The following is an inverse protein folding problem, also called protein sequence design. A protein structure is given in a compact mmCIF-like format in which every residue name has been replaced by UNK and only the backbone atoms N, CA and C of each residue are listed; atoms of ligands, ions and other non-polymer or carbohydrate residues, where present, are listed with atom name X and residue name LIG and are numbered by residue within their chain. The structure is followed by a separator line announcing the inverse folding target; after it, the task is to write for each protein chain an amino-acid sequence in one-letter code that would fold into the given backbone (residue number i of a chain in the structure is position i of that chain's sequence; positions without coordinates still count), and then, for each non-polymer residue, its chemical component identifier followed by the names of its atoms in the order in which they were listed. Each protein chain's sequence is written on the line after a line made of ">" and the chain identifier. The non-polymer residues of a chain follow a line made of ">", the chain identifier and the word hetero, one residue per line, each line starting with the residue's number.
data_IF_506687552469
#
_entry.id   IF_506687552469
#
_cell.length_a   1.000
_cell.length_b   1.000
_cell.length_c   1.000
_cell.angle_alpha   90.00
_cell.angle_beta   90.00
_cell.angle_gamma   90.00
#
_symmetry.space_group_name_H-M   'P 1'
#
loop_
_entity.id
_entity.type
_entity.pdbx_description
1 polymer ?
#
# COMPACT_ATOMS: atom_id res chain seq x y z
N UNK A 1 13.47 -13.05 9.22
CA UNK A 1 12.93 -12.50 8.20
C UNK A 1 11.45 -12.47 8.40
N UNK A 2 11.31 -11.55 9.79
CA UNK A 2 10.22 -11.61 10.51
C UNK A 2 9.36 -9.79 10.23
N UNK A 3 10.32 -9.14 9.14
CA UNK A 3 10.10 -7.23 9.45
C UNK A 3 9.20 -7.65 8.05
N UNK A 4 9.27 -7.98 7.37
CA UNK A 4 8.69 -7.89 5.93
C UNK A 4 6.93 -8.21 6.26
N UNK A 5 7.16 -9.45 6.93
CA UNK A 5 5.34 -9.70 7.41
C UNK A 5 5.10 -8.41 8.27
N UNK A 6 5.57 -7.74 9.15
CA UNK A 6 5.17 -6.64 10.07
C UNK A 6 4.90 -5.49 9.32
N UNK A 7 5.84 -5.23 8.11
CA UNK A 7 5.62 -4.33 7.19
C UNK A 7 4.02 -4.42 6.58
N UNK A 8 3.79 -5.27 6.38
CA UNK A 8 2.91 -5.75 5.58
C UNK A 8 1.20 -5.20 6.31
N UNK A 9 1.82 -5.80 7.75
CA UNK A 9 0.54 -5.46 8.79
C UNK A 9 0.16 -4.21 8.63
N UNK A 10 1.37 -3.45 8.65
CA UNK A 10 1.23 -1.98 9.19
C UNK A 10 0.57 -1.67 7.44
N UNK A 11 1.09 -1.95 6.68
CA UNK A 11 0.71 -0.90 5.31
C UNK A 11 -0.96 -1.42 5.07
N UNK A 12 -1.18 -2.94 5.46
CA UNK A 12 -2.89 -2.91 5.20
C UNK A 12 -3.41 -2.31 6.03
N UNK A 13 -3.32 -2.23 7.27
CA UNK A 13 -3.89 -1.47 8.59
C UNK A 13 -3.83 0.09 7.98
N UNK A 14 -2.63 0.42 7.36
CA UNK A 14 -2.78 1.97 6.57
C UNK A 14 -3.85 2.21 5.69
N UNK A 15 -4.01 1.05 4.93
CA UNK A 15 -4.90 0.93 3.51
C UNK A 15 -6.67 0.71 4.19
N UNK A 16 -6.77 0.31 5.27
CA UNK A 16 -7.99 0.47 5.68
C UNK A 16 -8.59 1.45 6.37
N UNK A 17 -9.76 1.91 6.08
CA UNK A 17 -10.45 3.25 7.01
C UNK A 17 -11.51 2.86 8.40
N UNK A 18 -11.98 1.71 8.06
CA UNK A 18 -12.77 0.74 9.33
C UNK A 18 -12.09 0.58 10.48
N UNK A 19 -12.18 0.67 11.63
CA UNK A 19 -11.42 -0.37 12.82
C UNK A 19 -11.06 -1.55 12.63
N UNK A 20 -12.49 -2.56 12.00
CA UNK A 20 -12.52 -3.49 12.28
C UNK A 20 -11.70 -4.47 10.37
N UNK A 21 -11.48 -3.38 9.65
CA UNK A 21 -10.22 -3.55 8.88
C UNK A 21 -9.18 -3.67 9.25
N UNK A 22 -8.98 -3.08 9.97
CA UNK A 22 -7.08 -2.44 10.62
C UNK A 22 -6.85 -4.07 11.52
N UNK A 23 -7.84 -4.08 12.28
CA UNK A 23 -7.87 -4.90 13.31
C UNK A 23 -7.70 -6.82 12.65
N UNK A 24 -8.21 -6.86 11.70
CA UNK A 24 -7.87 -7.85 11.01
C UNK A 24 -6.67 -7.84 9.86
N UNK A 25 -6.73 -6.44 9.63
CA UNK A 25 -5.36 -6.79 8.31
C UNK A 25 -3.82 -6.92 9.28
N UNK A 26 -3.93 -6.24 10.52
CA UNK A 26 -3.05 -6.60 11.62
C UNK A 26 -3.11 -8.06 12.07
N UNK A 27 -4.31 -8.63 12.02
CA UNK A 27 -4.07 -10.21 12.77
C UNK A 27 -3.79 -11.09 12.05
N UNK A 28 -4.22 -11.22 10.67
CA UNK A 28 -3.84 -12.13 9.66
C UNK A 28 -2.12 -12.56 9.58
N UNK A 29 -1.48 -11.20 9.20
CA UNK A 29 0.13 -11.16 8.77
C UNK A 29 0.89 -11.56 10.60
N UNK A 30 0.46 -11.43 11.72
CA UNK A 30 0.76 -11.40 12.79
C UNK A 30 0.59 -13.39 13.46
N UNK A 31 -0.74 -13.27 13.13
CA UNK A 31 -0.62 -14.35 13.65
C UNK A 31 -0.05 -15.91 12.35
N UNK A 32 0.32 -15.49 10.99
CA UNK A 32 1.07 -16.43 10.28
C UNK A 32 2.52 -16.43 10.40
N UNK A 33 2.76 -15.17 11.32
CA UNK A 33 4.21 -15.22 11.49
C UNK A 33 4.65 -15.97 12.57
N UNK A 34 3.74 -15.69 13.73
CA UNK A 34 3.80 -16.55 14.84
C UNK A 34 3.82 -18.30 14.42
N UNK A 35 2.94 -18.60 13.33
CA UNK A 35 2.77 -20.25 12.95
C UNK A 35 3.99 -20.44 12.21
N UNK A 36 4.76 -19.86 11.65
CA UNK A 36 5.43 -20.37 11.05
C UNK A 36 6.51 -20.31 11.85
N UNK A 37 7.15 -19.74 12.72
CA UNK A 37 8.27 -19.85 13.88
C UNK A 37 9.40 -19.25 13.46
N UNK A 38 9.35 -18.30 12.52
CA UNK A 38 10.23 -17.01 12.11
C UNK A 38 10.55 -16.67 13.23
N UNK A 39 12.23 -16.37 13.51
CA UNK A 39 12.96 -15.85 14.13
C UNK A 39 13.09 -14.35 14.22
N UNK A 40 12.58 -13.59 15.36
CA UNK A 40 12.20 -12.26 15.03
C UNK A 40 12.75 -11.55 16.31
N UNK A 41 13.85 -10.80 15.81
CA UNK A 41 14.53 -10.00 17.11
C UNK A 41 14.28 -9.74 18.42
N UNK A 42 13.05 -9.22 18.66
CA UNK A 42 11.98 -8.58 19.91
C UNK A 42 11.61 -10.07 20.44
N UNK A 43 11.04 -10.82 19.52
CA UNK A 43 10.33 -12.22 20.04
C UNK A 43 11.67 -13.32 20.74
N UNK A 44 12.66 -13.44 20.41
CA UNK A 44 14.17 -13.80 20.69
C UNK A 44 14.67 -12.54 21.79
N UNK A 45 14.56 -11.63 22.05
CA UNK A 45 14.75 -10.61 22.95
C UNK A 45 14.00 -11.04 24.40
N UNK A 46 13.08 -12.02 24.40
CA UNK A 46 12.20 -11.94 25.47
C UNK A 46 12.52 -13.22 25.88
N UNK A 47 12.34 -14.41 24.83
CA UNK A 47 12.37 -15.95 25.08
C UNK A 47 13.71 -15.90 25.55
N UNK A 48 15.21 -15.62 24.96
CA UNK A 48 16.23 -15.94 25.45
C UNK A 48 16.30 -15.05 26.58
N UNK A 49 16.30 -14.86 27.47
CA UNK A 49 16.73 -14.37 29.02
C UNK A 49 15.87 -15.42 29.61
N UNK A 50 14.71 -15.39 29.06
CA UNK A 50 13.62 -16.17 29.85
C UNK A 50 14.15 -17.96 30.11
N UNK A 51 14.76 -17.98 28.79
CA UNK A 51 15.68 -19.95 29.45
C UNK A 51 16.72 -19.61 29.63
N UNK A 52 17.63 -18.45 29.75
CA UNK A 52 18.61 -18.50 30.69
C UNK A 52 18.45 -18.25 31.83
N UNK A 53 17.61 -17.97 32.65
CA UNK A 53 16.71 -18.02 34.15
C UNK A 53 16.08 -19.23 34.38
N UNK A 54 15.98 -20.23 33.49
CA UNK A 54 15.76 -21.17 33.44
C UNK A 54 16.70 -22.49 33.74
N UNK A 55 17.67 -21.69 33.16
CA UNK A 55 19.08 -22.52 33.39
C UNK A 55 19.00 -23.33 32.26
N UNK A 56 18.52 -23.12 30.99
CA UNK A 56 19.11 -23.70 29.69
C UNK A 56 20.56 -23.44 29.63
N UNK A 57 21.62 -24.70 28.87
CA UNK A 57 22.70 -24.63 28.23
C UNK A 57 23.24 -23.94 27.55
N UNK A 58 23.10 -22.34 27.59
CA UNK A 58 23.02 -21.57 26.56
C UNK A 58 24.10 -20.58 27.45
N UNK A 59 25.15 -20.09 26.57
CA UNK A 59 26.02 -19.14 26.73
C UNK A 59 25.61 -17.46 25.86
N UNK A 60 25.27 -16.48 26.86
CA UNK A 60 24.77 -15.16 26.65
C UNK A 60 25.88 -14.70 25.14
N UNK A 61 27.02 -15.18 25.08
CA UNK A 61 27.80 -14.64 24.00
C UNK A 61 27.22 -15.44 22.48
N UNK A 62 26.79 -17.08 22.62
CA UNK A 62 26.37 -17.84 21.56
C UNK A 62 25.01 -17.09 20.89
N UNK A 63 24.10 -16.73 21.83
CA UNK A 63 22.94 -16.28 21.93
C UNK A 63 23.15 -14.47 21.14
N UNK A 64 23.95 -13.74 21.33
CA UNK A 64 24.09 -12.75 21.01
C UNK A 64 24.60 -12.33 19.17
N UNK A 65 25.67 -13.64 19.03
CA UNK A 65 26.57 -13.32 17.88
C UNK A 65 25.48 -14.42 16.83
N UNK A 66 25.15 -15.89 17.53
CA UNK A 66 24.74 -16.59 16.44
C UNK A 66 23.27 -16.62 16.31
N UNK A 67 22.79 -15.08 16.82
CA UNK A 67 21.13 -15.35 16.84
C UNK A 67 20.47 -13.76 16.56
N UNK A 68 21.35 -13.09 17.43
CA UNK A 68 20.26 -11.69 17.38
C UNK A 68 20.98 -10.88 16.13
N UNK A 69 22.56 -11.45 16.05
CA UNK A 69 23.29 -9.98 15.28
C UNK A 69 22.99 -10.08 13.37
N UNK A 70 22.50 -11.49 13.23
CA UNK A 70 21.81 -11.63 11.75
C UNK A 70 20.63 -12.10 11.76
N UNK A 71 19.72 -11.94 12.96
CA UNK A 71 18.52 -11.68 12.70
C UNK A 71 17.84 -10.44 12.77
N UNK A 72 18.96 -8.91 13.74
CA UNK A 72 18.80 -7.80 13.52
C UNK A 72 18.92 -7.71 11.90
N UNK A 73 20.20 -7.59 11.36
CA UNK A 73 20.32 -7.98 10.18
C UNK A 73 19.70 -8.02 8.76
N UNK A 74 19.26 -8.97 9.26
CA UNK A 74 17.79 -9.86 7.95
C UNK A 74 16.51 -8.84 8.10
N UNK A 75 16.32 -8.52 9.22
CA UNK A 75 14.92 -7.43 9.56
C UNK A 75 14.75 -6.30 9.31
N UNK A 76 16.49 -5.50 9.60
CA UNK A 76 16.63 -4.44 8.88
C UNK A 76 16.37 -4.41 6.95
N UNK A 77 16.89 -5.33 6.55
CA UNK A 77 17.09 -5.16 5.20
C UNK A 77 15.76 -5.85 4.55
N UNK A 78 15.42 -6.73 5.09
CA UNK A 78 13.81 -7.12 4.76
C UNK A 78 12.93 -5.92 5.10
N UNK A 79 12.53 -5.28 6.11
CA UNK A 79 12.18 -3.72 6.14
C UNK A 79 12.22 -2.86 5.47
N UNK A 80 13.71 -2.21 5.22
CA UNK A 80 13.85 -1.68 4.05
C UNK A 80 13.57 -1.54 2.61
N UNK A 81 13.83 -3.29 2.38
CA UNK A 81 13.34 -3.13 1.13
C UNK A 81 11.50 -3.37 0.29
N UNK A 82 11.33 -4.04 1.12
CA UNK A 82 9.68 -3.84 1.02
C UNK A 82 9.28 -2.72 1.39
N UNK A 83 9.56 -1.41 2.67
CA UNK A 83 8.87 -0.38 2.77
C UNK A 83 9.41 0.50 1.30
N UNK A 84 10.91 0.50 1.45
CA UNK A 84 11.49 1.57 0.18
C UNK A 84 10.79 1.01 -0.85
N UNK A 85 10.33 0.05 -1.82
CA UNK A 85 10.33 -0.62 -2.83
C UNK A 85 8.45 -0.22 -3.06
N UNK A 86 7.69 -0.47 -1.73
CA UNK A 86 6.22 0.27 -1.91
C UNK A 86 5.79 1.38 -2.22
N UNK A 87 6.75 2.26 -0.95
CA UNK A 87 6.92 3.54 -1.22
C UNK A 87 7.11 4.07 -2.87
N UNK A 88 8.44 3.09 -3.03
CA UNK A 88 9.25 4.26 -4.34
C UNK A 88 7.71 3.43 -5.38
N UNK A 89 7.22 2.62 -5.33
CA UNK A 89 6.32 2.19 -6.65
C UNK A 89 4.97 2.77 -6.47
N UNK A 90 4.36 3.64 -5.37
CA UNK A 90 3.20 4.14 -5.16
C UNK A 90 3.35 5.74 -5.14
N UNK A 91 4.67 6.12 -4.64
CA UNK A 91 4.88 7.64 -4.85
C UNK A 91 6.02 7.91 -5.46
N UNK A 92 6.68 7.09 -6.20
CA UNK A 92 8.37 7.61 -6.50
C UNK A 92 8.28 7.23 -8.35
N UNK A 93 9.26 7.50 -8.91
CA UNK A 93 8.98 7.46 -10.15
C UNK A 93 8.47 6.46 -11.21
N UNK A 94 8.58 5.42 -10.76
CA UNK A 94 7.35 3.87 -11.10
C UNK A 94 5.95 4.69 -11.61
N UNK A 95 5.23 5.12 -10.33
CA UNK A 95 3.98 5.37 -10.31
C UNK A 95 3.85 6.94 -11.49
N UNK A 96 4.88 7.68 -12.19
CA UNK A 96 4.97 8.34 -13.35
C UNK A 96 3.45 7.80 -14.83
N UNK A 97 3.98 6.57 -14.98
CA UNK A 97 3.29 6.02 -16.20
C UNK A 97 1.60 5.99 -15.78
N UNK A 98 1.41 5.51 -14.96
CA UNK A 98 0.07 5.86 -14.10
C UNK A 98 -0.97 6.87 -13.76
N UNK A 99 0.22 7.86 -13.81
CA UNK A 99 -0.35 9.06 -13.98
C UNK A 99 -0.81 10.22 -15.46
N UNK A 100 0.62 9.51 -16.02
CA UNK A 100 0.44 10.55 -17.47
C UNK A 100 -0.73 9.51 -18.19
N UNK A 101 -0.57 8.16 -18.17
CA UNK A 101 -2.10 7.51 -18.66
C UNK A 101 -3.79 8.04 -18.31
N UNK A 102 -3.50 8.65 -16.79
CA UNK A 102 -4.96 8.95 -15.93
C UNK A 102 -4.98 10.68 -16.41
N UNK A 103 -3.99 11.43 -17.15
CA UNK A 103 -3.83 12.94 -17.23
C UNK A 103 -4.29 12.74 -18.89
N UNK A 104 -3.79 11.74 -19.72
CA UNK A 104 -4.31 11.35 -21.24
C UNK A 104 -5.95 11.01 -20.94
N UNK A 105 -6.21 10.36 -20.36
CA UNK A 105 -7.09 9.72 -20.42
C UNK A 105 -8.47 11.26 -20.04
N UNK A 106 -7.85 11.96 -18.76
CA UNK A 106 -8.53 13.09 -18.90
C UNK A 106 -8.53 14.00 -19.67
N UNK A 107 -7.49 14.35 -20.34
CA UNK A 107 -7.74 15.18 -21.64
C UNK A 107 -8.81 14.86 -22.56
N UNK A 108 -8.66 13.44 -22.53
CA UNK A 108 -9.86 12.71 -24.16
C UNK A 108 -10.82 12.73 -23.13
N UNK A 109 -11.00 12.84 -22.54
CA UNK A 109 -12.73 13.16 -22.14
C UNK A 109 -12.90 14.35 -22.02
N UNK A 110 -12.00 15.37 -21.64
CA UNK A 110 -12.36 17.05 -21.87
C UNK A 110 -12.86 17.23 -22.98
N UNK A 111 -12.26 16.73 -24.34
CA UNK A 111 -12.50 16.88 -25.58
C UNK A 111 -13.70 16.65 -26.45
N UNK A 112 -14.11 15.47 -25.69
CA UNK A 112 -15.12 14.69 -25.75
C UNK A 112 -16.37 15.57 -25.55
N UNK A 113 -16.02 16.33 -24.33
CA UNK A 113 -17.37 16.61 -23.65
C UNK A 113 -17.54 17.98 -24.59
N UNK A 114 -16.26 18.41 -24.46
CA UNK A 114 -16.16 20.16 -25.38
C UNK A 114 -16.76 19.82 -26.33
N UNK A 115 -16.53 18.61 -27.34
CA UNK A 115 -17.09 18.59 -28.51
C UNK A 115 -18.27 17.98 -28.50
N UNK A 116 -19.19 17.43 -27.84
CA UNK A 116 -20.67 17.34 -27.32
C UNK A 116 -21.34 18.50 -27.21
N UNK A 117 -20.66 19.40 -26.17
CA UNK A 117 -21.22 20.94 -26.20
C UNK A 117 -21.77 21.55 -27.05
N UNK A 118 -20.55 21.29 -28.01
CA UNK A 118 -21.29 22.15 -29.15
C UNK A 118 -21.63 21.96 -30.26
N UNK A 119 -21.62 20.77 -30.20
CA UNK A 119 -22.93 20.05 -31.20
C UNK A 119 -24.58 20.03 -30.59
N UNK A 120 -24.66 20.58 -29.55
CA UNK A 120 -25.75 20.69 -28.33
C UNK A 120 -25.95 21.74 -28.76
N UNK A 121 -25.00 22.34 -28.85
CA UNK A 121 -25.52 24.20 -29.05
C UNK A 121 -25.93 24.55 -30.42
N UNK A 122 -25.09 23.75 -31.26
CA UNK A 122 -25.39 23.96 -33.27
C UNK A 122 -27.37 23.45 -33.27
N UNK A 123 -27.23 22.46 -32.54
CA UNK A 123 -28.98 21.44 -32.50
C UNK A 123 -29.57 22.37 -31.78
N UNK A 124 -29.39 23.17 -30.70
CA UNK A 124 -30.47 24.04 -30.12
C UNK A 124 -30.29 25.11 -30.89
N UNK A 125 -29.44 26.35 -31.74
CA UNK A 125 -29.41 27.18 -32.76
C UNK A 125 -30.25 27.27 -33.45
N UNK A 126 -30.47 25.45 -34.21
CA UNK A 126 -30.91 25.29 -35.10
C UNK A 126 -32.75 24.87 -35.25
N UNK A 127 -32.57 24.59 -33.72
CA UNK A 127 -34.38 24.05 -33.18
C UNK A 127 -35.04 25.39 -33.22
N UNK A 128 -34.21 26.51 -31.79
CA UNK A 128 -34.65 28.00 -31.98
C UNK A 128 -35.25 28.63 -33.67
N UNK A 129 -33.91 29.06 -34.31
CA UNK A 129 -34.46 29.13 -35.46
C UNK A 129 -35.59 28.27 -36.36
N UNK A 130 -35.72 27.50 -36.08
CA UNK A 130 -36.54 26.73 -36.75
C UNK A 130 -38.26 26.92 -36.16
N UNK A 131 -38.17 27.35 -34.78
CA UNK A 131 -38.92 27.38 -33.94
C UNK A 131 -39.79 29.23 -34.21
N UNK A 132 -38.59 30.17 -34.31
CA UNK A 132 -38.68 31.29 -35.07
C UNK A 132 -39.48 31.45 -36.21
N UNK A 133 -38.93 30.80 -37.30
CA UNK A 133 -39.57 30.66 -38.23
C UNK A 133 -41.09 29.97 -38.99
N UNK A 134 -41.34 29.60 -37.96
CA UNK A 134 -42.61 28.67 -37.57
C UNK A 134 -43.57 29.55 -36.85
N UNK A 135 -43.40 30.78 -36.60
CA UNK A 135 -44.70 31.58 -35.99
C UNK A 135 -45.54 32.17 -36.75
N UNK A 136 -46.27 31.86 -37.11
CA UNK A 136 -47.17 32.81 -37.78
C UNK A 136 -47.31 34.05 -37.51
N UNK A 137 -47.15 35.67 -37.83
CA UNK A 137 -47.48 36.85 -37.86
C UNK A 137 -48.77 37.15 -37.39
#
# INVERSE_FOLDING_TARGET
>A
MCNWMVSMAVFLSGAANDLAGKMVGCWFPISTFVGIGLEHSIANLFVLPLALMVGAPLTLGTVITKNLIPVVIGNGIAGALIVAASYSYQFGRLGGLRRAVFKEKLANMQKQLAKERKEVEKKLEKDVTLALNGLPL
#
